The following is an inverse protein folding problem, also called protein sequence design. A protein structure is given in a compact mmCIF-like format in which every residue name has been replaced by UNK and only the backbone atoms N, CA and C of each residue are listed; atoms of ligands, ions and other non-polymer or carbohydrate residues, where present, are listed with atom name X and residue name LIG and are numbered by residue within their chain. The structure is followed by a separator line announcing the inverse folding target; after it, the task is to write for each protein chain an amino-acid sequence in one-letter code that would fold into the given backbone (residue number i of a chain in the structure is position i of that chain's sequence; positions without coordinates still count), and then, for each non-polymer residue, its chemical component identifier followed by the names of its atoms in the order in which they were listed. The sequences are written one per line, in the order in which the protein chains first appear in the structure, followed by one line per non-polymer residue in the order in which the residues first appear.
data_IF_065899017591
#
_entry.id   IF_065899017591
#
_cell.length_a   1.000
_cell.length_b   1.000
_cell.length_c   1.000
_cell.angle_alpha   90.00
_cell.angle_beta   90.00
_cell.angle_gamma   90.00
#
_symmetry.space_group_name_H-M   'P 1'
#
loop_
_entity.id
_entity.type
_entity.pdbx_description
1 polymer ?
#
# COMPACT_ATOMS: atom_id res chain seq x y z
N UNK A 1 11.30 -4.63 1.85
CA UNK A 1 10.34 -5.37 1.19
C UNK A 1 9.76 -5.85 3.06
N UNK A 2 8.04 -6.02 2.94
CA UNK A 2 7.64 -6.35 4.33
C UNK A 2 7.83 -7.67 5.04
N UNK A 3 8.30 -8.15 6.28
CA UNK A 3 7.88 -8.87 6.52
C UNK A 3 6.48 -10.02 6.34
N UNK A 4 6.48 -11.22 5.65
CA UNK A 4 5.33 -12.34 5.61
C UNK A 4 4.58 -12.49 6.68
N UNK A 5 5.03 -12.88 7.88
CA UNK A 5 4.25 -13.11 9.16
C UNK A 5 3.76 -12.03 9.84
N UNK A 6 4.00 -10.52 9.94
CA UNK A 6 3.30 -9.50 10.49
C UNK A 6 2.07 -9.27 9.31
N UNK A 7 2.56 -9.01 8.22
CA UNK A 7 1.77 -9.13 6.93
C UNK A 7 0.68 -10.12 7.43
N UNK A 8 0.87 -11.03 7.34
CA UNK A 8 0.02 -12.19 7.46
C UNK A 8 -0.83 -11.90 8.26
N UNK A 9 -0.58 -11.44 9.60
CA UNK A 9 -1.08 -11.38 11.05
C UNK A 9 -2.51 -10.27 10.88
N UNK A 10 -1.45 -8.91 10.45
CA UNK A 10 -2.49 -7.94 10.18
C UNK A 10 -3.94 -8.22 9.22
N UNK A 11 -3.41 -9.02 7.81
CA UNK A 11 -4.23 -8.92 6.90
C UNK A 11 -5.61 -10.33 7.32
N UNK A 12 -5.11 -11.25 8.57
CA UNK A 12 -6.42 -11.92 9.24
C UNK A 12 -7.00 -10.76 10.26
N UNK A 13 -6.17 -9.97 10.88
CA UNK A 13 -7.28 -9.22 11.56
C UNK A 13 -7.77 -8.04 11.20
N UNK A 14 -7.44 -7.42 10.05
CA UNK A 14 -8.40 -6.87 8.67
C UNK A 14 -9.65 -7.69 8.50
N UNK A 15 -9.16 -8.97 8.22
CA UNK A 15 -10.24 -9.58 7.56
C UNK A 15 -11.43 -9.50 8.72
N UNK A 16 -10.51 -9.91 10.07
CA UNK A 16 -11.85 -10.14 10.87
C UNK A 16 -12.62 -9.17 11.33
N UNK A 17 -12.11 -7.67 10.95
CA UNK A 17 -13.19 -6.70 11.37
C UNK A 17 -14.25 -6.32 10.24
N UNK A 18 -13.89 -7.03 8.75
CA UNK A 18 -14.18 -6.40 8.02
C UNK A 18 -15.64 -7.68 7.91
N UNK A 19 -15.22 -8.83 8.12
CA UNK A 19 -16.22 -9.73 7.90
C UNK A 19 -17.48 -10.08 8.69
N UNK A 20 -18.53 -10.50 8.14
CA UNK A 20 -20.10 -10.16 8.52
C UNK A 20 -19.28 -11.35 10.66
N UNK A 21 -20.30 -10.86 11.70
CA UNK A 21 -19.81 -11.71 12.72
C UNK A 21 -20.66 -13.03 12.71
N UNK A 22 -19.21 -14.08 12.99
CA UNK A 22 -20.47 -15.73 13.07
C UNK A 22 -19.61 -16.18 11.68
N UNK A 23 -18.76 -15.46 10.72
CA UNK A 23 -18.38 -15.85 9.67
C UNK A 23 -16.72 -16.40 9.53
N UNK A 24 -16.37 -17.68 9.90
CA UNK A 24 -14.61 -18.34 9.89
C UNK A 24 -14.27 -18.41 8.36
N UNK A 25 -13.75 -17.10 7.94
CA UNK A 25 -13.13 -17.16 6.30
C UNK A 25 -11.54 -17.14 6.74
N UNK A 26 -11.48 -18.72 5.53
CA UNK A 26 -10.55 -19.01 5.75
C UNK A 26 -9.39 -18.70 4.27
N UNK A 27 -8.67 -18.31 4.48
CA UNK A 27 -7.78 -17.28 3.50
C UNK A 27 -6.64 -18.91 2.48
N UNK A 28 -6.66 -18.45 0.99
CA UNK A 28 -5.47 -19.60 0.50
C UNK A 28 -4.18 -18.67 1.31
N UNK A 29 -2.77 -19.48 1.32
CA UNK A 29 -1.91 -18.79 1.24
C UNK A 29 -1.49 -18.23 0.14
N UNK A 30 -2.16 -18.87 -1.48
CA UNK A 30 -1.33 -18.30 -2.73
C UNK A 30 -2.10 -16.35 -2.68
N UNK A 31 -3.44 -16.45 -1.73
CA UNK A 31 -4.06 -15.32 -1.69
C UNK A 31 -3.74 -14.00 -1.10
N UNK A 32 -2.83 -14.28 0.11
CA UNK A 32 -2.26 -13.65 0.80
C UNK A 32 -0.83 -13.26 -0.07
N UNK A 33 -0.19 -14.14 -0.61
CA UNK A 33 1.53 -14.02 -1.38
C UNK A 33 0.95 -13.20 -2.10
N UNK A 34 -0.14 -13.28 -3.04
CA UNK A 34 -0.37 -12.28 -4.20
C UNK A 34 -0.57 -10.51 -3.77
N UNK A 35 -1.26 -10.66 -2.53
CA UNK A 35 -1.77 -9.24 -1.80
C UNK A 35 -0.31 -8.56 -1.18
N UNK A 36 0.37 -9.46 -0.75
CA UNK A 36 1.54 -8.95 -0.08
C UNK A 36 2.64 -8.54 -1.58
N UNK A 37 3.08 -9.52 -2.62
CA UNK A 37 3.30 -8.91 -3.59
C UNK A 37 2.91 -7.31 -4.17
N UNK A 38 1.29 -7.35 -4.25
CA UNK A 38 0.54 -6.66 -4.96
C UNK A 38 0.78 -5.38 -3.84
N UNK A 39 1.23 -5.35 -2.90
CA UNK A 39 1.24 -4.16 -1.73
C UNK A 39 2.76 -3.34 -1.55
N UNK A 40 3.45 -4.74 -1.83
CA UNK A 40 5.10 -4.37 -1.79
C UNK A 40 5.05 -3.61 -3.10
N UNK A 41 4.96 -3.70 -4.69
CA UNK A 41 4.90 -2.93 -5.85
C UNK A 41 4.21 -2.11 -5.80
N UNK A 42 3.07 -1.76 -5.12
CA UNK A 42 2.04 -0.54 -4.71
C UNK A 42 3.19 0.56 -3.88
N UNK A 43 3.55 -0.02 -2.59
CA UNK A 43 4.65 1.48 -1.82
C UNK A 43 5.48 1.58 -3.04
N UNK A 44 6.31 0.51 -3.43
CA UNK A 44 7.67 1.21 -3.48
C UNK A 44 7.42 2.37 -4.76
N UNK A 45 6.20 2.09 -6.14
CA UNK A 45 5.78 3.37 -6.46
C UNK A 45 5.53 4.56 -5.59
N UNK A 46 4.80 3.96 -4.88
CA UNK A 46 4.14 5.24 -4.12
C UNK A 46 5.29 5.90 -3.52
N UNK A 47 6.67 5.22 -2.83
CA UNK A 47 7.83 6.10 -2.42
C UNK A 47 8.51 6.62 -3.73
N UNK A 48 8.11 6.35 -4.62
CA UNK A 48 9.07 6.93 -6.03
C UNK A 48 8.41 7.96 -5.71
N UNK A 49 6.96 8.02 -6.09
CA UNK A 49 6.29 9.45 -6.42
C UNK A 49 6.49 10.26 -5.24
N UNK A 50 6.12 9.93 -4.54
CA UNK A 50 6.54 10.64 -3.36
C UNK A 50 8.18 11.72 -3.69
N UNK A 51 9.10 11.22 -3.68
CA UNK A 51 10.38 10.96 -3.56
C UNK A 51 11.11 11.90 -4.68
N UNK A 52 10.05 11.61 -5.96
CA UNK A 52 10.41 12.54 -7.03
C UNK A 52 8.74 14.25 -6.68
N UNK A 53 8.20 14.23 -5.92
CA UNK A 53 7.68 15.31 -5.12
C UNK A 53 8.54 16.13 -4.52
N UNK A 54 9.28 15.37 -3.65
CA UNK A 54 10.07 15.94 -2.88
C UNK A 54 11.71 16.85 -3.70
N UNK A 55 12.53 16.17 -4.31
CA UNK A 55 13.51 16.35 -5.44
C UNK A 55 12.82 17.47 -6.14
N UNK A 56 11.15 17.72 -6.70
CA UNK A 56 10.43 18.62 -7.74
C UNK A 56 10.47 19.84 -6.35
N UNK A 57 10.16 19.78 -4.99
CA UNK A 57 10.42 20.98 -4.28
C UNK A 57 11.55 21.41 -3.54
N UNK A 58 12.82 20.54 -4.11
CA UNK A 58 14.07 21.25 -4.24
C UNK A 58 14.85 20.40 -2.70
N UNK A 59 13.97 19.33 -2.39
CA UNK A 59 14.36 18.63 -1.22
C UNK A 59 14.24 17.18 -1.18
N UNK A 60 15.59 16.61 -0.32
CA UNK A 60 16.05 15.70 -0.64
C UNK A 60 15.44 14.25 0.01
N UNK A 61 15.01 15.11 1.81
CA UNK A 61 13.65 14.77 2.50
C UNK A 61 12.92 14.82 2.21
N UNK A 62 12.17 13.17 1.75
CA UNK A 62 10.25 12.91 1.73
C UNK A 62 9.63 13.53 3.35
N UNK A 63 8.39 14.21 2.96
CA UNK A 63 7.67 14.80 3.92
C UNK A 63 6.43 14.62 3.80
N UNK A 64 5.45 14.22 4.62
CA UNK A 64 4.21 14.29 4.89
C UNK A 64 3.25 14.48 3.59
N UNK A 65 3.59 16.13 3.40
CA UNK A 65 2.78 17.20 1.89
C UNK A 65 2.96 16.36 0.65
N UNK A 66 4.17 15.30 0.70
CA UNK A 66 4.25 15.03 -0.91
C UNK A 66 3.85 13.48 -0.43
N UNK A 67 3.34 12.80 -0.03
CA UNK A 67 2.48 11.66 0.45
C UNK A 67 1.02 11.79 0.04
N UNK A 68 0.15 12.99 0.83
CA UNK A 68 -0.63 13.63 0.49
C UNK A 68 -0.76 14.16 -0.82
N UNK A 69 -0.27 15.13 -1.60
CA UNK A 69 0.13 14.88 -2.94
C UNK A 69 0.32 13.41 -4.16
N UNK A 70 0.94 12.72 -3.70
CA UNK A 70 0.89 11.87 -4.31
C UNK A 70 -0.78 11.42 -3.95
N UNK A 71 -1.25 10.92 -3.15
CA UNK A 71 -2.65 10.89 -3.12
C UNK A 71 -3.45 11.44 -3.88
N UNK A 72 -3.54 12.62 -3.88
CA UNK A 72 -4.29 13.44 -4.35
C UNK A 72 -4.23 13.53 -6.08
N UNK A 73 -3.14 12.91 -6.53
CA UNK A 73 -3.10 12.53 -7.93
C UNK A 73 -3.59 10.78 -8.11
N UNK A 74 -3.24 9.99 -7.55
CA UNK A 74 -4.11 8.84 -7.24
C UNK A 74 -5.69 8.70 -7.59
N UNK A 75 -6.08 9.65 -6.85
CA UNK A 75 -7.62 9.89 -6.28
C UNK A 75 -8.22 10.21 -7.88
N UNK A 76 -7.48 11.14 -8.47
CA UNK A 76 -7.93 11.78 -9.63
C UNK A 76 -7.75 10.80 -11.11
N UNK A 77 -6.51 10.39 -11.07
CA UNK A 77 -6.03 9.98 -12.07
C UNK A 77 -5.79 8.13 -12.07
N UNK A 78 -6.16 7.92 -10.84
CA UNK A 78 -5.95 6.40 -10.46
C UNK A 78 -3.70 6.18 -10.53
N UNK A 79 -4.01 4.74 -10.03
CA UNK A 79 -2.20 4.12 -10.16
C UNK A 79 -1.92 4.13 -11.01
N UNK A 80 -1.95 3.72 -12.00
CA UNK A 80 -1.60 3.57 -13.69
C UNK A 80 -0.57 4.62 -13.66
N UNK A 81 -1.13 5.62 -13.68
CA UNK A 81 -0.32 6.93 -13.37
C UNK A 81 0.96 7.06 -12.44
N UNK A 82 1.61 6.15 -12.07
CA UNK A 82 3.09 6.07 -11.21
C UNK A 82 3.30 5.35 -12.05
N UNK A 83 4.48 5.78 -12.72
CA UNK A 83 5.24 5.32 -13.64
C UNK A 83 6.86 5.16 -13.69
#
# INVERSE_FOLDING_TARGET
MIPQSPFSNLFKEILRNVSAPGSDLKVERKAINALHESTEAFMDKFFDAANRCAIHARRETVKPEDFSLVRWILDAFGINTLR
#
